data_IF_040959207331
#
_entry.id   IF_040959207331
#
_cell.length_a   1.000
_cell.length_b   1.000
_cell.length_c   1.000
_cell.angle_alpha   90.00
_cell.angle_beta   90.00
_cell.angle_gamma   90.00
#
_symmetry.space_group_name_H-M   'P 1'
#
loop_
_entity.id
_entity.type
_entity.pdbx_description
1 polymer ?
#
# COMPACT_ATOMS: atom_id res chain seq x y z
N UNK A 1 -2.38 15.43 -12.37
CA UNK A 1 -1.40 15.95 -12.18
C UNK A 1 -0.99 15.72 -10.68
N UNK A 2 0.31 14.94 -10.09
CA UNK A 2 0.42 14.67 -9.15
C UNK A 2 -0.06 15.61 -7.55
N UNK A 3 -0.60 16.86 -7.59
CA UNK A 3 -0.86 17.93 -6.99
C UNK A 3 -2.66 17.52 -6.65
N UNK A 4 -3.26 16.42 -7.23
CA UNK A 4 -4.26 16.46 -7.54
C UNK A 4 -5.04 16.01 -6.08
N UNK A 5 -5.97 16.31 -5.15
CA UNK A 5 -6.36 15.67 -4.23
C UNK A 5 -6.64 15.02 -3.56
N UNK A 6 -6.93 14.02 -5.10
CA UNK A 6 -6.76 12.18 -4.55
C UNK A 6 -5.57 11.89 -4.17
N UNK A 7 -4.61 12.50 -5.15
CA UNK A 7 -3.27 11.83 -4.90
C UNK A 7 -2.82 12.13 -3.42
N UNK A 8 -2.89 12.85 -3.11
CA UNK A 8 -2.05 13.35 -1.65
C UNK A 8 -3.27 12.46 -0.88
N UNK A 9 -4.52 12.44 -0.89
CA UNK A 9 -5.32 11.85 0.31
C UNK A 9 -4.79 10.19 0.16
N UNK A 10 -4.53 9.65 -1.18
CA UNK A 10 -3.44 8.51 -0.87
C UNK A 10 -2.62 8.53 -0.36
N UNK A 11 -1.48 9.23 -0.76
CA UNK A 11 -0.54 9.40 0.07
C UNK A 11 -0.43 9.29 1.43
N UNK A 12 -1.19 10.09 2.01
CA UNK A 12 -1.26 10.31 3.30
C UNK A 12 -1.86 8.84 4.03
N UNK A 13 -2.68 8.67 3.25
CA UNK A 13 -3.17 6.79 3.70
C UNK A 13 -2.17 5.86 3.93
N UNK A 14 -1.49 5.88 2.71
CA UNK A 14 -0.33 4.88 2.84
C UNK A 14 0.76 5.57 3.64
N UNK A 15 1.21 6.09 4.06
CA UNK A 15 2.49 6.87 5.20
C UNK A 15 1.80 6.46 6.70
N UNK A 16 0.40 6.72 6.65
CA UNK A 16 -0.28 6.67 8.04
C UNK A 16 -0.11 5.38 8.74
N UNK A 17 -0.72 4.33 7.21
CA UNK A 17 -0.81 3.14 7.54
C UNK A 17 0.59 2.13 7.94
N UNK A 18 1.46 3.03 7.03
CA UNK A 18 2.63 2.24 7.46
C UNK A 18 3.67 2.67 8.36
N UNK A 19 3.22 4.17 9.26
CA UNK A 19 3.43 4.32 10.92
C UNK A 19 2.89 3.10 11.60
N UNK A 20 1.74 2.77 11.51
CA UNK A 20 0.99 1.93 12.57
C UNK A 20 1.78 0.30 12.03
N UNK A 21 2.24 0.27 10.65
CA UNK A 21 3.33 -1.20 10.81
C UNK A 21 4.65 -1.13 11.44
N UNK A 22 5.25 0.33 11.48
CA UNK A 22 5.87 0.34 12.61
C UNK A 22 6.26 -0.02 13.69
N UNK A 23 4.67 0.57 14.47
CA UNK A 23 4.20 0.18 15.60
C UNK A 23 4.01 -1.34 15.77
N UNK A 24 3.37 -1.89 15.33
CA UNK A 24 2.89 -3.15 15.59
C UNK A 24 4.46 -4.39 14.78
N UNK A 25 4.87 -3.87 14.11
CA UNK A 25 5.76 -4.51 13.35
C UNK A 25 5.32 -5.74 12.06
N UNK A 26 6.31 -5.68 11.28
CA UNK A 26 6.09 -6.96 10.09
C UNK A 26 7.07 -7.94 10.42
N UNK A 27 6.21 -9.48 10.06
CA UNK A 27 7.18 -10.76 10.32
C UNK A 27 7.63 -10.88 8.56
N UNK A 28 9.00 -10.59 8.46
CA UNK A 28 9.56 -11.03 6.98
C UNK A 28 10.25 -12.68 7.10
N UNK A 29 9.69 -13.61 6.07
CA UNK A 29 10.34 -14.55 5.84
C UNK A 29 11.38 -15.08 5.22
N UNK A 30 11.89 -13.94 4.42
CA UNK A 30 12.86 -14.43 3.14
C UNK A 30 14.28 -14.91 4.11
N UNK A 31 14.71 -16.31 3.72
CA UNK A 31 15.81 -16.35 4.69
C UNK A 31 16.76 -15.54 4.54
N UNK A 32 17.62 -15.19 5.18
CA UNK A 32 18.80 -13.93 5.53
C UNK A 32 19.86 -14.90 5.12
N UNK A 33 19.89 -14.86 3.44
CA UNK A 33 21.09 -15.21 2.50
C UNK A 33 21.58 -13.65 1.88
N UNK A 34 22.51 -12.94 2.19
CA UNK A 34 23.26 -12.37 1.84
C UNK A 34 24.63 -11.61 2.36
N UNK A 35 25.56 -11.52 1.45
CA UNK A 35 26.97 -10.96 2.16
C UNK A 35 26.63 -9.46 1.32
N UNK A 36 26.98 -8.49 2.51
CA UNK A 36 26.21 -6.77 3.06
C UNK A 36 25.01 -6.87 3.49
N UNK A 37 25.49 -7.04 4.86
CA UNK A 37 24.38 -6.99 6.06
C UNK A 37 25.05 -5.18 6.36
N UNK A 38 23.72 -4.34 6.33
CA UNK A 38 23.71 -2.77 6.17
C UNK A 38 23.76 -3.21 8.19
N UNK A 39 24.49 -2.61 9.10
CA UNK A 39 25.08 -3.01 10.72
C UNK A 39 23.54 -2.30 11.40
N UNK A 40 22.78 -1.22 10.77
CA UNK A 40 21.34 -1.28 11.60
C UNK A 40 20.39 -1.56 12.00
N UNK A 41 20.74 -2.89 11.61
CA UNK A 41 19.50 -3.91 11.66
C UNK A 41 19.79 -5.33 12.86
N UNK A 42 20.43 -4.85 13.99
CA UNK A 42 20.76 -5.65 14.67
C UNK A 42 20.63 -5.16 16.14
N UNK A 43 19.38 -4.83 16.85
CA UNK A 43 19.21 -5.30 17.89
C UNK A 43 17.56 -5.20 18.26
N UNK A 44 17.25 -6.27 18.75
CA UNK A 44 17.80 -7.30 19.62
C UNK A 44 16.87 -8.45 19.33
N UNK A 45 17.61 -9.45 19.92
CA UNK A 45 17.19 -10.96 19.56
C UNK A 45 17.20 -11.22 21.38
N UNK A 46 15.51 -11.81 21.50
CA UNK A 46 14.96 -12.27 22.38
C UNK A 46 13.93 -13.08 21.75
N UNK A 47 13.57 -14.36 22.35
CA UNK A 47 14.05 -14.98 23.23
C UNK A 47 13.16 -16.43 22.95
N UNK A 48 13.70 -17.25 22.05
CA UNK A 48 13.25 -19.26 22.56
C UNK A 48 14.15 -20.19 21.66
N UNK A 49 15.27 -20.41 22.96
CA UNK A 49 16.14 -21.42 22.66
C UNK A 49 15.60 -22.98 23.51
N UNK A 50 15.13 -24.01 22.41
CA UNK A 50 15.31 -25.14 22.42
C UNK A 50 15.35 -25.57 21.40
N UNK A 51 16.70 -26.22 21.37
CA UNK A 51 17.30 -26.71 20.13
C UNK A 51 17.12 -28.02 19.83
N UNK A 52 16.00 -28.45 18.64
CA UNK A 52 15.79 -30.13 18.70
C UNK A 52 16.44 -30.04 16.94
N UNK A 53 17.57 -30.72 16.39
CA UNK A 53 18.07 -30.26 15.48
C UNK A 53 17.69 -31.45 13.92
N UNK A 54 16.54 -30.79 13.81
CA UNK A 54 15.87 -31.97 12.55
C UNK A 54 14.30 -30.92 12.29
N UNK A 55 14.33 -29.41 11.98
CA UNK A 55 13.97 -28.87 11.09
C UNK A 55 14.92 -27.70 11.07
N UNK A 56 14.70 -26.95 9.52
CA UNK A 56 15.23 -25.83 9.07
C UNK A 56 14.22 -24.77 9.73
N UNK A 57 14.98 -24.05 10.93
CA UNK A 57 14.75 -22.46 10.65
C UNK A 57 14.04 -21.78 10.07
N UNK A 58 13.04 -21.81 9.59
CA UNK A 58 12.50 -20.92 8.56
C UNK A 58 12.68 -19.62 9.25
N UNK A 59 13.44 -18.72 9.60
CA UNK A 59 13.82 -17.82 10.22
C UNK A 59 12.87 -16.72 10.10
N UNK A 60 11.51 -16.80 10.17
CA UNK A 60 10.77 -15.56 10.17
C UNK A 60 11.50 -14.54 11.84
N UNK A 61 11.82 -13.00 11.38
CA UNK A 61 12.11 -12.10 11.97
C UNK A 61 11.17 -11.15 11.71
N UNK A 62 10.88 -10.39 13.37
CA UNK A 62 10.25 -9.17 13.32
C UNK A 62 10.48 -8.18 12.52
N UNK A 63 10.13 -7.34 11.95
CA UNK A 63 11.00 -6.10 11.12
C UNK A 63 9.98 -4.78 11.28
N UNK A 64 10.85 -3.59 11.51
CA UNK A 64 10.23 -2.33 12.20
C UNK A 64 10.68 -0.92 11.09
N UNK A 65 11.17 -1.26 10.49
CA UNK A 65 11.66 -0.69 9.67
C UNK A 65 11.02 0.43 8.35
N UNK A 66 10.80 1.35 8.47
CA UNK A 66 10.36 2.46 7.89
C UNK A 66 9.97 2.24 6.18
N UNK A 67 10.99 1.73 5.75
CA UNK A 67 11.13 1.20 4.69
C UNK A 67 10.52 -0.78 4.18
N UNK A 68 10.41 -1.14 4.79
CA UNK A 68 9.73 -2.34 4.89
C UNK A 68 8.12 -2.33 5.03
N UNK A 69 7.72 -0.79 5.91
CA UNK A 69 6.44 -0.64 6.33
C UNK A 69 5.91 -0.31 5.07
N UNK A 70 6.29 0.93 4.28
CA UNK A 70 6.01 1.70 3.06
C UNK A 70 5.47 0.43 2.38
N UNK A 71 6.67 -0.53 1.90
CA UNK A 71 6.73 -1.36 0.89
C UNK A 71 5.41 -2.44 0.91
N UNK A 72 5.16 -2.80 2.20
CA UNK A 72 4.09 -3.78 2.70
C UNK A 72 2.57 -2.82 2.46
N UNK A 73 2.64 -1.91 2.50
CA UNK A 73 1.70 -0.70 2.82
C UNK A 73 1.13 -0.51 1.14
N UNK A 74 1.97 -0.34 0.11
CA UNK A 74 2.08 0.00 -0.82
C UNK A 74 1.44 -1.70 -1.64
N UNK A 75 2.05 -2.47 -1.23
CA UNK A 75 2.24 -3.98 -2.19
C UNK A 75 0.67 -4.37 -1.47
N UNK A 76 -0.05 -3.91 -0.05
CA UNK A 76 -1.31 -4.11 0.28
C UNK A 76 -2.34 -3.27 -0.56
N UNK A 77 -2.24 -2.02 -0.75
CA UNK A 77 -3.34 -0.81 -0.95
C UNK A 77 -3.00 -1.18 -2.55
N UNK A 78 -1.84 -2.15 -3.12
CA UNK A 78 -2.31 -2.47 -5.13
C UNK A 78 -2.70 -3.50 -5.31
N UNK A 79 -3.05 -4.21 -3.82
CA UNK A 79 -3.76 -5.78 -3.90
C UNK A 79 -2.35 -6.95 -4.51
N UNK A 80 -1.06 -6.20 -4.43
CA UNK A 80 -0.15 -7.06 -5.12
C UNK A 80 0.12 -8.81 -4.27
N UNK A 81 0.53 -8.27 -2.61
CA UNK A 81 0.51 -8.88 -2.11
C UNK A 81 1.86 -10.30 -1.88
N UNK A 82 3.24 -9.73 -2.24
CA UNK A 82 4.38 -11.15 -2.41
C UNK A 82 4.21 -11.89 -1.31
N UNK A 83 3.69 -11.84 -0.53
CA UNK A 83 3.77 -12.24 0.98
C UNK A 83 5.21 -12.87 1.76
N UNK A 84 5.80 -12.04 1.36
CA UNK A 84 6.97 -12.30 1.92
C UNK A 84 7.15 -11.48 3.43
N UNK A 85 6.31 -10.43 3.19
CA UNK A 85 6.11 -9.75 4.40
C UNK A 85 4.36 -9.66 4.92
N UNK A 86 4.51 -10.21 6.45
CA UNK A 86 2.80 -10.36 6.50
C UNK A 86 2.71 -9.50 8.42
N UNK A 87 1.50 -8.89 8.62
CA UNK A 87 1.15 -8.13 9.58
C UNK A 87 1.27 -9.43 10.78
N UNK A 88 1.44 -8.93 11.91
CA UNK A 88 1.44 -9.87 12.98
C UNK A 88 0.20 -9.91 13.57
N UNK A 89 -0.79 -11.37 14.31
CA UNK A 89 -1.56 -11.41 14.64
C UNK A 89 -2.41 -9.99 14.86
N UNK A 90 -1.93 -9.21 15.34
CA UNK A 90 -3.15 -8.15 15.89
C UNK A 90 -2.86 -7.05 15.21
N UNK A 91 -1.96 -6.94 13.63
CA UNK A 91 -2.12 -5.98 12.94
C UNK A 91 -3.10 -6.51 11.11
N UNK A 92 -3.54 -7.67 11.31
CA UNK A 92 -3.96 -8.64 10.34
C UNK A 92 -5.26 -7.41 10.11
N UNK A 93 -6.03 -7.27 11.31
CA UNK A 93 -6.77 -6.25 11.49
C UNK A 93 -7.08 -4.74 10.75
N UNK A 94 -6.15 -4.23 10.65
CA UNK A 94 -5.14 -2.76 10.15
C UNK A 94 -5.47 -3.38 8.70
N UNK A 95 -4.10 -4.70 8.04
CA UNK A 95 -4.44 -4.26 6.50
C UNK A 95 -5.62 -4.89 6.35
N UNK A 96 -6.18 -5.64 6.60
CA UNK A 96 -7.82 -5.55 6.20
C UNK A 96 -8.70 -4.28 6.20
N UNK A 97 -8.73 -4.04 7.21
CA UNK A 97 -9.02 -2.20 6.70
C UNK A 97 -8.94 -1.53 6.06
N UNK A 98 -7.08 -1.30 6.03
CA UNK A 98 -6.30 -0.76 4.32
C UNK A 98 -6.71 -0.77 3.37
N UNK A 99 -7.47 -2.34 2.80
CA UNK A 99 -7.79 -2.91 1.52
C UNK A 99 -9.05 -2.41 1.60
N UNK A 100 -9.92 -2.72 2.79
CA UNK A 100 -11.51 -2.07 2.34
C UNK A 100 -11.05 -0.47 2.02
N UNK A 101 -10.45 0.54 2.55
CA UNK A 101 -10.38 1.53 2.13
C UNK A 101 -9.98 1.79 1.05
N UNK A 102 -9.19 1.25 0.20
CA UNK A 102 -8.29 1.02 -0.83
C UNK A 102 -9.50 0.81 -1.82
N UNK A 103 -10.49 -0.12 -1.91
CA UNK A 103 -11.37 -0.27 -2.65
C UNK A 103 -12.26 0.55 -2.98
N UNK A 104 -13.29 1.64 -1.47
CA UNK A 104 -13.54 2.89 -1.26
C UNK A 104 -12.82 3.50 -1.95
N UNK A 105 -11.99 3.99 -2.15
CA UNK A 105 -11.07 4.88 -2.89
C UNK A 105 -11.07 4.35 -4.46
N UNK A 106 -10.66 3.36 -4.84
CA UNK A 106 -10.47 3.17 -6.17
C UNK A 106 -11.83 2.81 -7.24
N UNK A 107 -12.94 2.90 -6.02
CA UNK A 107 -14.32 3.33 -6.63
C UNK A 107 -14.59 4.57 -6.46
N UNK A 108 -14.21 5.30 -5.94
CA UNK A 108 -14.28 7.37 -5.91
C UNK A 108 -13.18 7.73 -7.11
N UNK A 109 -12.38 7.25 -7.18
CA UNK A 109 -11.61 7.39 -8.26
C UNK A 109 -11.68 6.90 -9.86
N UNK A 110 -12.66 5.64 -9.82
CA UNK A 110 -12.93 5.53 -11.32
C UNK A 110 -14.26 6.59 -11.87
N UNK A 111 -15.10 7.16 -10.36
CA UNK A 111 -16.57 8.08 -10.51
C UNK A 111 -15.87 9.32 -11.27
N UNK A 112 -14.74 9.61 -10.42
CA UNK A 112 -14.52 11.11 -11.12
C UNK A 112 -13.96 10.50 -12.28
N UNK A 113 -13.19 9.84 -12.91
CA UNK A 113 -12.37 9.59 -14.39
C UNK A 113 -13.96 9.38 -15.44
N UNK A 114 -14.62 8.66 -14.85
CA UNK A 114 -16.07 8.78 -15.57
C UNK A 114 -16.57 9.84 -15.79
N UNK A 115 -16.77 10.71 -14.36
CA UNK A 115 -17.40 11.57 -14.72
C UNK A 115 -16.66 12.74 -15.37
N UNK A 116 -15.45 12.83 -15.34
CA UNK A 116 -14.48 14.06 -16.38
C UNK A 116 -14.46 13.58 -17.83
N UNK A 117 -14.42 12.07 -18.19
CA UNK A 117 -14.72 11.90 -19.44
C UNK A 117 -16.07 11.88 -19.89
N UNK A 118 -17.16 11.81 -19.11
CA UNK A 118 -18.11 12.06 -19.44
C UNK A 118 -18.73 13.86 -19.44
N UNK A 119 -18.20 14.34 -18.47
CA UNK A 119 -18.54 16.28 -18.95
C UNK A 119 -17.34 16.66 -19.94
N UNK A 120 -16.65 16.13 -20.28
CA UNK A 120 -15.70 16.45 -21.61
C UNK A 120 -16.47 16.06 -23.08
N UNK A 121 -16.97 14.91 -23.11
CA UNK A 121 -17.98 14.72 -24.14
C UNK A 121 -19.42 15.56 -24.31
N UNK A 122 -19.73 15.69 -23.14
CA UNK A 122 -21.07 16.66 -22.93
C UNK A 122 -21.07 18.03 -23.45
N UNK A 123 -19.83 18.87 -22.96
CA UNK A 123 -19.14 19.83 -23.71
C UNK A 123 -19.20 20.00 -24.60
N UNK A 124 -17.84 18.97 -25.23
CA UNK A 124 -18.38 19.31 -27.19
C UNK A 124 -19.44 18.80 -27.78
N UNK A 125 -20.74 18.45 -27.27
CA UNK A 125 -21.63 17.80 -27.78
C UNK A 125 -22.46 18.96 -28.37
N UNK A 126 -22.41 20.25 -26.94
CA UNK A 126 -23.03 21.57 -26.49
C UNK A 126 -22.53 22.50 -27.94
N UNK A 127 -21.31 21.93 -28.02
CA UNK A 127 -20.62 23.31 -28.66
C UNK A 127 -20.73 22.68 -30.29
N UNK A 128 -20.94 22.31 -30.42
CA UNK A 128 -21.11 22.04 -31.86
C UNK A 128 -22.72 22.45 -32.22
N UNK A 129 -23.55 21.96 -31.31
CA UNK A 129 -24.85 22.15 -31.34
C UNK A 129 -25.20 24.20 -31.06
N UNK A 130 -23.88 24.76 -30.75
CA UNK A 130 -23.92 25.73 -30.61
C UNK A 130 -23.25 26.75 -32.01
N UNK A 131 -22.56 26.48 -32.67
CA UNK A 131 -22.29 26.89 -33.83
C UNK A 131 -23.11 26.82 -35.14
N UNK A 132 -24.33 26.02 -34.63
CA UNK A 132 -25.19 25.73 -35.70
C UNK A 132 -26.35 27.31 -35.76
N UNK A 133 -25.87 28.24 -34.74
CA UNK A 133 -27.05 29.42 -34.20
C UNK A 133 -26.84 30.31 -34.76
N UNK A 134 -25.81 30.79 -35.69
CA UNK A 134 -25.09 31.47 -36.58
C UNK A 134 -25.01 31.16 -38.17
N UNK A 135 -26.32 30.89 -39.06
CA UNK A 135 -26.42 30.95 -40.31
C UNK A 135 -27.45 32.26 -40.22
N UNK A 136 -27.22 32.95 -41.19
CA UNK A 136 -27.89 34.08 -41.30
C UNK A 136 -29.24 33.75 -42.03
#
# INVERSE_FOLDING_TARGET
GLNSPFCISIAVLIIGFAGAYTQTGLVDTRPVTGPMVEESTYHELQADSEDDGTRPVSGARIVRDFGSAIYFSVITWSTVGYGELYPVTHARWIAGLETILGYIYMGLLVSVVVNAVFLRKNKQNNQCDQEDGECR
#
